data_IF_170205116562
#
_entry.id   IF_170205116562
#
_cell.length_a   1.000
_cell.length_b   1.000
_cell.length_c   1.000
_cell.angle_alpha   90.00
_cell.angle_beta   90.00
_cell.angle_gamma   90.00
#
_symmetry.space_group_name_H-M   'P 1'
#
loop_
_entity.id
_entity.type
_entity.pdbx_description
1 polymer ?
#
# COMPACT_ATOMS: atom_id res chain seq x y z
N UNK A 1 32.90 12.38 11.47
CA UNK A 1 33.62 11.28 11.28
C UNK A 1 32.45 10.47 10.34
N UNK A 2 33.09 10.29 9.27
CA UNK A 2 32.69 9.36 8.41
C UNK A 2 32.25 8.11 8.64
N UNK A 3 31.02 7.55 8.35
CA UNK A 3 30.21 5.87 8.53
C UNK A 3 30.98 5.38 7.26
N UNK A 4 31.13 4.07 7.37
CA UNK A 4 31.70 2.79 6.32
C UNK A 4 30.42 2.14 6.90
N UNK A 5 29.53 1.48 6.27
CA UNK A 5 29.07 0.47 6.28
C UNK A 5 29.30 -0.84 5.25
N UNK A 6 30.00 -1.72 6.25
CA UNK A 6 30.91 -2.77 5.77
C UNK A 6 29.10 -4.44 5.48
N UNK A 7 29.16 -4.52 4.05
CA UNK A 7 27.97 -5.65 4.18
C UNK A 7 28.83 -7.08 3.72
N UNK A 8 29.09 -7.87 5.10
CA UNK A 8 29.84 -9.06 4.98
C UNK A 8 28.85 -10.19 4.99
N UNK A 9 29.70 -11.65 5.58
CA UNK A 9 28.56 -12.59 5.22
C UNK A 9 29.73 -13.75 5.95
N UNK A 10 29.30 -14.81 6.63
CA UNK A 10 30.51 -15.46 7.36
C UNK A 10 31.33 -16.56 6.49
N UNK A 11 32.21 -17.03 6.57
CA UNK A 11 33.52 -17.24 6.23
C UNK A 11 33.24 -16.95 4.77
N UNK A 12 33.84 -15.41 4.39
CA UNK A 12 34.34 -14.39 3.32
C UNK A 12 35.60 -14.43 3.32
N UNK A 13 36.71 -15.12 2.66
CA UNK A 13 37.95 -13.82 3.15
C UNK A 13 37.80 -12.87 2.27
N UNK A 14 37.81 -12.01 1.21
CA UNK A 14 37.41 -11.24 0.92
C UNK A 14 36.27 -10.17 2.20
N UNK A 15 35.81 -10.44 2.69
CA UNK A 15 35.28 -9.59 3.76
C UNK A 15 36.24 -9.77 4.49
N UNK A 16 36.99 -10.28 5.25
CA UNK A 16 37.77 -10.12 6.19
C UNK A 16 39.11 -8.97 5.44
N UNK A 17 39.76 -9.46 4.66
CA UNK A 17 40.08 -8.13 3.61
C UNK A 17 39.82 -7.01 3.77
N UNK A 18 38.65 -6.85 3.29
CA UNK A 18 38.51 -5.42 2.81
C UNK A 18 37.82 -4.33 4.52
N UNK A 19 37.73 -5.66 5.75
CA UNK A 19 38.16 -5.17 6.89
C UNK A 19 39.29 -4.72 7.50
N UNK A 20 40.48 -5.63 7.57
CA UNK A 20 41.72 -5.15 7.29
C UNK A 20 41.96 -3.79 6.69
N UNK A 21 41.58 -4.07 5.34
CA UNK A 21 42.25 -2.46 4.79
C UNK A 21 41.26 -1.65 5.42
N UNK A 22 40.09 -1.44 5.86
CA UNK A 22 39.52 -0.29 6.36
C UNK A 22 40.12 0.11 7.54
N UNK A 23 40.83 -1.04 8.58
CA UNK A 23 41.08 -0.82 9.88
C UNK A 23 42.70 0.10 9.48
N UNK A 24 43.35 -0.38 8.49
CA UNK A 24 44.65 0.50 8.71
C UNK A 24 44.59 2.01 7.77
N UNK A 25 43.38 2.41 7.07
CA UNK A 25 42.67 3.54 6.73
C UNK A 25 42.53 4.42 7.93
N UNK A 26 42.04 3.66 8.97
CA UNK A 26 41.42 4.86 9.85
C UNK A 26 42.65 5.74 10.45
N UNK A 27 43.73 5.33 11.25
CA UNK A 27 44.80 6.59 11.09
C UNK A 27 44.54 7.83 9.95
N UNK A 28 44.59 7.49 8.99
CA UNK A 28 44.73 8.64 7.72
C UNK A 28 43.14 9.14 7.52
N UNK A 29 41.71 8.19 7.30
CA UNK A 29 40.88 8.70 7.75
C UNK A 29 39.50 8.96 8.54
N UNK A 30 39.80 9.12 9.44
CA UNK A 30 38.89 8.46 11.00
C UNK A 30 37.43 8.69 10.25
N UNK A 31 36.99 7.14 10.34
CA UNK A 31 35.71 6.85 9.98
C UNK A 31 35.37 5.55 11.45
N UNK A 32 34.05 5.43 11.33
CA UNK A 32 33.05 4.68 12.24
C UNK A 32 33.10 3.97 11.16
N UNK A 33 33.52 2.10 11.40
CA UNK A 33 33.48 1.18 10.75
C UNK A 33 31.70 0.55 11.48
N UNK A 34 30.92 0.05 10.19
CA UNK A 34 29.48 -0.84 11.00
C UNK A 34 29.30 -2.01 10.39
N UNK A 35 29.54 -3.18 10.57
CA UNK A 35 29.43 -4.46 9.77
C UNK A 35 27.94 -4.88 9.94
N UNK A 36 27.47 -5.24 8.83
CA UNK A 36 26.19 -5.97 8.66
C UNK A 36 26.11 -7.51 8.10
N UNK A 37 25.32 -8.28 8.38
CA UNK A 37 25.26 -9.88 8.19
C UNK A 37 24.37 -10.25 7.34
N UNK A 38 24.72 -10.08 6.14
CA UNK A 38 23.65 -10.44 5.18
C UNK A 38 22.42 -11.01 5.21
N UNK A 39 23.20 -12.68 5.92
CA UNK A 39 22.62 -13.77 6.14
C UNK A 39 21.53 -13.63 6.90
N UNK A 40 21.53 -12.33 7.89
CA UNK A 40 20.01 -12.31 9.38
C UNK A 40 19.24 -11.62 8.20
N UNK A 41 19.02 -10.97 7.76
CA UNK A 41 17.95 -10.13 6.62
C UNK A 41 17.84 -10.92 5.10
N UNK A 42 16.48 -11.89 4.21
CA UNK A 42 16.25 -12.05 3.35
C UNK A 42 16.66 -11.02 1.98
N UNK A 43 16.06 -9.82 2.69
CA UNK A 43 16.58 -8.45 1.69
C UNK A 43 18.07 -7.98 1.26
N UNK A 44 18.99 -8.35 2.25
CA UNK A 44 19.66 -7.95 2.16
C UNK A 44 20.74 -9.21 1.24
N UNK A 45 20.15 -10.46 1.96
CA UNK A 45 20.35 -11.59 1.42
C UNK A 45 20.85 -11.38 -0.49
N UNK A 46 19.25 -11.28 -0.76
CA UNK A 46 18.62 -11.04 -1.87
C UNK A 46 19.36 -10.22 -2.92
N UNK A 47 19.97 -9.26 -2.52
CA UNK A 47 20.89 -7.71 -2.83
C UNK A 47 22.08 -7.96 -2.88
N UNK A 48 23.03 -8.56 -1.82
CA UNK A 48 24.29 -8.57 -1.89
C UNK A 48 24.90 -10.07 -1.55
N UNK A 49 24.15 -11.42 -1.58
CA UNK A 49 25.01 -12.15 -1.95
C UNK A 49 26.03 -12.89 -2.92
N UNK A 50 25.57 -11.90 -4.17
CA UNK A 50 26.88 -12.84 -5.03
C UNK A 50 28.18 -11.16 -5.32
N UNK A 51 27.68 -10.04 -4.59
CA UNK A 51 28.79 -8.76 -4.65
C UNK A 51 28.91 -8.67 -3.53
N UNK A 52 29.30 -9.43 -2.34
CA UNK A 52 29.84 -9.20 -0.79
C UNK A 52 31.41 -9.46 -0.96
N UNK A 53 32.11 -8.75 -0.51
CA UNK A 53 31.84 -8.03 0.46
C UNK A 53 31.57 -6.10 0.09
N UNK A 54 30.75 -6.02 0.25
CA UNK A 54 29.97 -4.35 -0.46
C UNK A 54 30.34 -3.21 0.80
N UNK A 55 31.14 -2.53 0.41
CA UNK A 55 31.07 -1.42 1.13
C UNK A 55 30.63 0.28 0.83
N UNK A 56 29.95 0.77 1.85
CA UNK A 56 29.03 1.88 1.69
C UNK A 56 29.95 3.33 1.96
N UNK A 57 30.12 4.04 1.67
CA UNK A 57 31.21 5.56 2.57
C UNK A 57 30.41 6.05 2.17
N UNK A 58 29.65 6.81 2.65
CA UNK A 58 28.56 8.27 2.14
C UNK A 58 27.73 7.64 2.01
N UNK A 59 28.23 8.53 0.52
CA UNK A 59 27.02 8.19 -0.79
C UNK A 59 27.58 7.08 -2.17
N UNK A 60 28.95 6.50 -1.69
CA UNK A 60 29.74 6.11 -2.25
C UNK A 60 29.65 4.51 -2.30
N UNK A 61 29.00 3.82 -2.91
CA UNK A 61 29.03 2.13 -2.54
C UNK A 61 30.42 1.49 -3.53
N UNK A 62 31.03 0.65 -2.86
CA UNK A 62 31.90 0.12 -3.58
C UNK A 62 31.58 -1.75 -3.60
N UNK A 63 31.74 -2.01 -4.55
CA UNK A 63 31.08 -3.61 -4.55
C UNK A 63 32.30 -5.09 -4.57
N UNK A 64 31.98 -5.91 -4.66
CA UNK A 64 33.30 -7.28 -4.73
C UNK A 64 34.56 -6.79 -5.57
N UNK A 65 35.53 -7.18 -5.30
CA UNK A 65 36.55 -6.43 -5.83
C UNK A 65 37.32 -5.41 -6.25
N UNK A 66 36.78 -4.11 -5.32
CA UNK A 66 37.79 -3.10 -5.39
C UNK A 66 38.38 -3.70 -3.89
N UNK A 67 39.92 -2.48 -4.19
CA UNK A 67 41.50 -2.51 -3.49
C UNK A 67 41.28 -1.68 -2.42
N UNK A 68 42.45 -1.27 -1.65
CA UNK A 68 42.52 -0.16 -0.63
C UNK A 68 42.64 1.44 -1.60
N UNK A 69 43.04 1.25 -2.55
CA UNK A 69 43.00 2.49 -3.13
C UNK A 69 41.44 2.71 -3.71
N UNK A 70 40.96 1.61 -3.94
CA UNK A 70 39.49 2.56 -4.18
C UNK A 70 38.72 2.75 -3.08
N UNK A 71 38.58 2.55 -1.49
CA UNK A 71 38.34 2.59 -0.43
C UNK A 71 39.16 4.21 0.26
N UNK A 72 40.49 4.41 -0.06
CA UNK A 72 41.04 5.91 -0.24
C UNK A 72 40.26 7.13 -0.55
N UNK A 73 39.91 6.22 -1.92
CA UNK A 73 39.15 7.43 -2.45
C UNK A 73 37.90 7.80 -2.41
N UNK A 74 36.78 6.71 -1.77
CA UNK A 74 35.53 6.88 -1.67
C UNK A 74 35.68 7.84 -0.08
N UNK A 75 37.20 7.45 0.41
CA UNK A 75 37.18 7.87 2.01
C UNK A 75 37.59 9.17 1.89
N UNK A 76 38.50 9.64 1.20
CA UNK A 76 38.88 10.85 0.78
C UNK A 76 37.53 12.12 0.37
N UNK A 77 36.77 11.62 -0.70
CA UNK A 77 35.46 12.07 -1.26
C UNK A 77 34.56 12.16 -0.23
N UNK A 78 34.02 11.57 0.77
CA UNK A 78 32.90 11.42 1.47
C UNK A 78 33.46 12.51 2.81
N UNK A 79 35.14 12.70 3.09
CA UNK A 79 35.52 14.00 4.10
C UNK A 79 34.97 14.98 3.24
N UNK A 80 35.24 14.91 2.23
CA UNK A 80 35.09 16.66 1.49
C UNK A 80 34.23 17.11 1.54
N UNK A 81 32.81 16.03 0.84
CA UNK A 81 31.52 15.92 1.42
C UNK A 81 31.45 16.37 2.70
N UNK A 82 31.54 16.17 3.84
CA UNK A 82 30.89 16.09 5.44
C UNK A 82 31.25 17.35 5.33
N UNK A 83 32.83 18.32 5.05
CA UNK A 83 33.39 19.25 4.98
C UNK A 83 32.38 20.69 4.82
N UNK A 84 31.61 20.19 3.54
CA UNK A 84 30.41 20.99 3.05
C UNK A 84 28.60 21.01 3.81
N UNK A 85 28.54 19.96 4.62
CA UNK A 85 26.79 19.67 5.27
C UNK A 85 27.13 20.28 6.54
N UNK A 86 27.60 20.71 6.75
CA UNK A 86 27.73 21.26 8.41
C UNK A 86 26.81 22.16 8.96
N UNK A 87 25.35 20.88 8.81
CA UNK A 87 24.41 21.59 9.57
C UNK A 87 22.96 20.81 9.84
N UNK A 88 23.40 19.97 11.08
CA UNK A 88 22.12 18.96 11.23
C UNK A 88 21.87 19.24 12.58
N UNK A 89 20.28 19.54 12.86
CA UNK A 89 19.64 19.67 14.05
C UNK A 89 19.40 18.05 14.52
N UNK A 90 19.92 18.40 15.80
CA UNK A 90 20.16 16.78 16.41
C UNK A 90 18.70 16.79 17.00
N UNK A 91 17.88 15.49 16.68
CA UNK A 91 16.53 14.75 17.25
C UNK A 91 17.51 14.40 18.83
N UNK A 92 17.10 13.79 19.77
CA UNK A 92 17.06 13.27 21.07
C UNK A 92 17.82 11.80 20.40
N UNK A 93 18.47 11.42 20.91
CA UNK A 93 19.51 9.49 20.94
C UNK A 93 18.00 8.78 20.69
N UNK A 94 17.62 8.74 22.01
CA UNK A 94 16.12 7.41 22.46
C UNK A 94 14.87 7.87 21.24
N UNK A 95 14.84 8.78 20.89
CA UNK A 95 13.36 8.82 20.26
C UNK A 95 13.97 8.77 18.65
N UNK A 96 15.47 8.94 18.10
CA UNK A 96 15.62 8.63 17.10
C UNK A 96 15.69 7.05 16.80
N UNK A 97 15.90 6.13 17.93
CA UNK A 97 15.73 4.55 17.81
C UNK A 97 14.90 4.40 17.72
N UNK A 98 13.80 4.88 18.81
CA UNK A 98 12.07 4.46 18.19
C UNK A 98 11.79 4.72 17.35
N UNK A 99 12.13 6.09 16.52
CA UNK A 99 11.29 6.71 15.10
C UNK A 99 11.68 5.31 14.17
N UNK A 100 13.37 5.40 14.69
CA UNK A 100 13.56 4.09 13.48
C UNK A 100 13.06 2.57 13.59
N UNK A 101 13.12 2.09 14.36
CA UNK A 101 12.57 1.32 14.42
C UNK A 101 10.79 1.15 14.27
N UNK A 102 10.06 2.35 14.47
CA UNK A 102 8.73 1.89 14.03
C UNK A 102 8.68 1.99 12.31
N UNK A 103 9.76 2.44 11.93
CA UNK A 103 9.93 3.04 10.10
C UNK A 103 10.40 1.30 10.25
N UNK A 104 11.04 0.54 10.45
CA UNK A 104 11.59 -0.33 10.51
C UNK A 104 10.66 -2.10 10.45
N UNK A 105 9.54 -1.66 11.47
CA UNK A 105 8.42 -2.41 11.70
C UNK A 105 7.39 -2.18 10.26
N UNK A 106 6.97 -0.77 9.53
CA UNK A 106 6.04 -0.54 8.96
C UNK A 106 7.23 -0.66 7.39
N UNK A 107 8.60 -1.12 7.23
CA UNK A 107 9.18 -1.28 6.00
C UNK A 107 8.78 -3.03 6.23
N UNK A 108 8.91 -3.69 6.93
CA UNK A 108 8.86 -4.78 7.42
C UNK A 108 7.48 -5.52 7.01
N UNK A 109 6.12 -4.70 7.66
CA UNK A 109 4.82 -4.77 7.77
C UNK A 109 3.65 -4.17 6.52
N UNK A 110 4.76 -3.10 5.67
CA UNK A 110 3.39 -2.75 4.99
C UNK A 110 2.33 -3.04 4.15
N UNK A 111 2.86 -4.55 3.48
CA UNK A 111 1.97 -4.85 2.84
C UNK A 111 0.57 -5.82 3.60
N UNK A 112 0.93 -5.97 5.12
CA UNK A 112 0.16 -6.62 5.72
C UNK A 112 -0.70 -5.48 6.00
N UNK A 113 -0.50 -4.26 6.76
CA UNK A 113 -1.36 -3.22 7.11
C UNK A 113 -1.80 -2.59 5.66
N UNK A 114 -1.48 -2.63 4.69
CA UNK A 114 -2.29 -1.64 3.77
C UNK A 114 -3.54 -2.67 3.47
N UNK A 115 -3.04 -4.11 3.44
CA UNK A 115 -4.35 -5.02 3.13
C UNK A 115 -5.52 -4.99 4.19
N UNK A 116 -5.05 -5.04 5.64
CA UNK A 116 -5.69 -4.81 6.96
C UNK A 116 -6.32 -3.69 6.34
N UNK A 117 -6.06 -2.69 6.36
CA UNK A 117 -6.92 -1.32 5.87
C UNK A 117 -7.84 -1.41 4.89
N UNK A 118 -7.48 -1.93 4.08
CA UNK A 118 -8.28 -2.39 2.61
C UNK A 118 -9.66 -3.34 3.77
N UNK A 119 -9.08 -4.32 4.00
CA UNK A 119 -10.17 -5.61 5.02
C UNK A 119 -11.03 -4.90 5.74
N UNK A 120 -10.32 -3.71 6.24
CA UNK A 120 -11.70 -3.17 7.05
C UNK A 120 -12.18 -2.69 6.76
N UNK A 121 -12.06 -1.51 6.09
CA UNK A 121 -12.71 -0.35 5.08
C UNK A 121 -13.89 -1.05 4.38
N UNK A 122 -13.74 -2.22 3.48
CA UNK A 122 -14.88 -2.69 2.88
C UNK A 122 -15.27 -4.18 3.46
N UNK A 123 -14.83 -4.40 4.75
CA UNK A 123 -15.45 -5.79 5.20
C UNK A 123 -16.35 -5.18 6.44
N UNK A 124 -15.82 -3.81 7.24
CA UNK A 124 -17.23 -3.33 8.43
C UNK A 124 -18.30 -2.96 7.40
N UNK A 125 -18.70 -2.61 6.33
CA UNK A 125 -20.18 -1.89 5.66
C UNK A 125 -21.28 -3.32 6.12
N UNK A 126 -20.07 -4.23 6.16
CA UNK A 126 -20.94 -5.80 5.82
C UNK A 126 -21.59 -6.06 7.02
N UNK A 127 -20.91 -5.26 7.92
CA UNK A 127 -21.30 -5.86 9.66
C UNK A 127 -22.67 -5.28 9.58
N UNK A 128 -23.25 -4.11 9.00
CA UNK A 128 -24.64 -2.96 9.14
C UNK A 128 -25.67 -3.96 8.45
N UNK A 129 -25.66 -4.74 7.58
CA UNK A 129 -26.78 -5.93 7.02
C UNK A 129 -27.17 -6.87 8.38
N UNK A 130 -25.55 -7.38 8.56
CA UNK A 130 -25.47 -8.78 9.83
C UNK A 130 -26.41 -8.10 11.23
N UNK A 131 -26.05 -7.12 11.36
CA UNK A 131 -26.10 -6.61 12.30
C UNK A 131 -27.53 -5.89 12.63
N UNK A 132 -28.21 -5.56 11.56
CA UNK A 132 -30.26 -4.98 11.38
C UNK A 132 -30.58 -6.77 11.24
N UNK A 133 -30.15 -7.77 10.38
CA UNK A 133 -30.74 -9.14 10.79
C UNK A 133 -30.64 -9.70 12.26
N UNK A 134 -29.68 -9.06 13.18
CA UNK A 134 -29.96 -10.18 14.16
C UNK A 134 -30.31 -9.02 14.84
N UNK A 135 -30.75 -7.82 14.78
CA UNK A 135 -31.85 -6.99 15.89
C UNK A 135 -31.30 -6.02 16.14
N UNK A 136 -29.81 -5.27 15.69
CA UNK A 136 -29.27 -4.09 16.42
C UNK A 136 -29.20 -3.39 15.79
N UNK A 137 -30.21 -2.99 15.63
CA UNK A 137 -30.33 -1.57 14.83
C UNK A 137 -29.32 -0.05 15.17
N UNK A 138 -29.35 -0.46 16.20
CA UNK A 138 -28.33 1.50 16.71
C UNK A 138 -26.94 0.92 16.15
N UNK A 139 -26.13 0.03 16.10
CA UNK A 139 -25.04 -0.29 15.92
C UNK A 139 -25.18 -0.23 14.54
N UNK A 140 -25.63 -0.80 13.86
CA UNK A 140 -26.52 -0.67 12.12
C UNK A 140 -26.49 0.44 11.69
N UNK A 141 -27.18 1.23 12.53
CA UNK A 141 -27.48 2.41 12.36
C UNK A 141 -25.87 3.41 12.15
N UNK A 142 -25.46 3.44 13.36
CA UNK A 142 -23.95 4.16 12.97
C UNK A 142 -22.60 4.16 12.17
N UNK A 143 -22.73 2.66 11.89
CA UNK A 143 -21.90 1.70 10.60
C UNK A 143 -22.44 2.79 9.41
N UNK A 144 -23.64 2.75 8.87
CA UNK A 144 -24.14 3.37 8.01
C UNK A 144 -24.11 4.94 8.00
N UNK A 145 -24.17 5.87 8.97
CA UNK A 145 -23.85 6.84 9.25
C UNK A 145 -22.21 7.57 8.70
N UNK A 146 -21.28 6.58 9.61
CA UNK A 146 -19.81 6.74 9.07
C UNK A 146 -19.27 6.65 8.14
N UNK A 147 -20.24 5.76 7.25
CA UNK A 147 -19.73 5.71 5.74
C UNK A 147 -20.12 6.56 4.47
N UNK A 148 -21.32 6.99 5.25
CA UNK A 148 -22.18 8.15 4.11
C UNK A 148 -21.55 9.44 3.40
N UNK A 149 -20.79 10.05 4.44
CA UNK A 149 -20.00 11.44 4.27
C UNK A 149 -18.90 10.75 2.50
N UNK A 150 -18.47 9.41 2.20
CA UNK A 150 -17.39 8.93 1.41
C UNK A 150 -18.40 8.06 0.80
N UNK A 151 -19.55 7.52 0.86
CA UNK A 151 -20.61 6.77 -0.27
C UNK A 151 -21.98 7.87 -0.14
N UNK A 152 -22.73 7.52 -1.16
CA UNK A 152 -24.07 8.47 -1.06
C UNK A 152 -25.15 6.91 -0.70
N UNK A 153 -24.31 5.90 -0.38
CA UNK A 153 -25.69 4.48 -0.26
C UNK A 153 -26.98 4.49 -1.03
N UNK A 154 -27.06 4.71 -2.37
CA UNK A 154 -28.36 4.72 -2.59
C UNK A 154 -28.68 3.34 -2.62
N UNK A 155 -30.01 2.71 -2.38
CA UNK A 155 -30.33 1.54 -2.34
C UNK A 155 -30.39 0.79 -3.40
N UNK A 156 -30.77 0.89 -4.35
CA UNK A 156 -30.72 1.12 -5.87
C UNK A 156 -29.31 0.88 -6.39
N UNK A 157 -28.54 1.26 -5.99
CA UNK A 157 -27.12 1.07 -6.04
C UNK A 157 -26.64 0.31 -5.32
N UNK A 158 -26.77 -0.35 -4.10
CA UNK A 158 -25.92 -1.12 -2.99
C UNK A 158 -26.75 -2.32 -3.05
N UNK A 159 -25.67 -3.63 -2.26
CA UNK A 159 -26.17 -4.82 -2.09
C UNK A 159 -26.91 -5.31 -0.81
N UNK A 160 -27.35 -5.86 -1.12
CA UNK A 160 -28.50 -6.40 0.08
C UNK A 160 -28.24 -7.77 0.45
N UNK A 161 -28.37 -8.07 1.61
CA UNK A 161 -28.24 -9.22 1.92
C UNK A 161 -29.35 -9.74 2.96
N UNK A 162 -29.59 -10.99 3.40
CA UNK A 162 -30.92 -11.58 3.72
C UNK A 162 -31.94 -11.24 3.12
N UNK A 163 -31.94 -11.47 2.28
CA UNK A 163 -33.40 -10.65 1.13
C UNK A 163 -33.67 -11.65 0.05
N UNK A 164 -34.46 -11.35 -0.90
CA UNK A 164 -34.97 -12.12 -1.82
C UNK A 164 -34.03 -11.70 -3.09
N UNK A 165 -33.52 -10.58 -3.35
CA UNK A 165 -32.61 -10.14 -4.18
C UNK A 165 -31.09 -9.69 -3.57
N UNK A 166 -30.57 -9.86 -4.20
CA UNK A 166 -28.87 -9.18 -3.90
C UNK A 166 -28.84 -7.84 -4.51
N UNK A 167 -30.04 -7.05 -5.38
CA UNK A 167 -29.73 -5.95 -5.62
C UNK A 167 -31.25 -5.49 -6.42
N UNK A 168 -31.58 -4.12 -5.89
CA UNK A 168 -32.88 -3.92 -6.83
C UNK A 168 -32.55 -2.66 -7.54
N UNK A 169 -31.96 -2.66 -8.48
CA UNK A 169 -31.63 -1.49 -9.35
C UNK A 169 -32.58 -0.53 -10.37
N UNK A 170 -32.49 0.58 -10.72
CA UNK A 170 -33.63 1.22 -11.40
C UNK A 170 -33.77 0.69 -12.38
N UNK A 171 -34.93 0.98 -12.95
CA UNK A 171 -35.77 0.16 -14.18
C UNK A 171 -34.77 0.67 -15.24
N UNK A 172 -34.47 1.73 -15.13
CA UNK A 172 -33.56 2.12 -16.29
C UNK A 172 -32.53 1.29 -16.92
N UNK A 173 -32.34 0.88 -15.83
CA UNK A 173 -31.05 -0.02 -15.52
C UNK A 173 -31.21 -1.36 -16.61
N UNK A 174 -32.08 -1.86 -16.86
CA UNK A 174 -32.91 -2.89 -17.82
C UNK A 174 -32.05 -3.92 -17.75
N UNK A 175 -32.37 -4.69 -16.10
CA UNK A 175 -31.90 -5.69 -16.07
C UNK A 175 -33.13 -6.88 -15.46
N UNK A 176 -32.70 -8.34 -15.41
CA UNK A 176 -33.60 -8.75 -15.31
C UNK A 176 -33.86 -8.96 -13.51
N UNK A 177 -33.80 -8.21 -12.73
CA UNK A 177 -33.96 -8.26 -11.19
C UNK A 177 -35.21 -7.14 -11.21
N UNK A 178 -35.81 -7.48 -10.02
CA UNK A 178 -37.16 -6.11 -9.70
C UNK A 178 -36.34 -4.88 -9.06
N UNK A 179 -36.78 -3.99 -9.82
CA UNK A 179 -36.36 -2.57 -10.00
C UNK A 179 -36.84 -2.17 -8.33
N UNK A 180 -35.97 -1.36 -7.78
CA UNK A 180 -36.15 -0.35 -6.56
C UNK A 180 -37.72 -0.17 -6.32
N UNK A 181 -38.22 1.02 -7.28
CA UNK A 181 -39.59 1.39 -7.29
C UNK A 181 -40.82 0.54 -6.90
N UNK A 182 -40.52 -0.71 -7.85
CA UNK A 182 -41.28 -1.88 -7.08
C UNK A 182 -41.30 -2.64 -6.18
N UNK A 183 -40.05 -3.08 -5.87
CA UNK A 183 -39.63 -3.49 -4.56
C UNK A 183 -40.22 -2.87 -3.29
N UNK A 184 -39.95 -1.37 -3.43
CA UNK A 184 -40.20 -0.86 -2.17
C UNK A 184 -41.35 -0.12 -2.31
N UNK A 185 -41.69 0.08 -3.17
CA UNK A 185 -43.26 1.10 -3.57
C UNK A 185 -42.86 2.54 -3.28
N UNK A 186 -41.43 2.76 -3.01
CA UNK A 186 -41.05 4.29 -3.01
C UNK A 186 -40.59 4.77 -4.19
N UNK A 187 -40.24 6.45 -4.72
CA UNK A 187 -40.34 6.87 -6.10
C UNK A 187 -38.32 6.64 -6.32
N UNK A 188 -38.25 6.41 -7.16
CA UNK A 188 -36.73 5.93 -7.39
C UNK A 188 -36.13 7.14 -7.95
N UNK A 189 -36.52 8.28 -8.37
CA UNK A 189 -36.24 9.69 -8.48
C UNK A 189 -36.05 10.45 -7.48
N UNK A 190 -36.22 9.84 -6.16
CA UNK A 190 -36.31 10.87 -5.02
C UNK A 190 -35.13 10.29 -4.24
N UNK A 191 -33.63 10.79 -4.68
CA UNK A 191 -32.42 11.21 -4.17
C UNK A 191 -32.73 10.59 -2.56
N UNK A 192 -33.41 11.40 -2.00
CA UNK A 192 -33.53 11.43 -0.11
C UNK A 192 -34.16 10.00 0.00
N UNK A 193 -35.20 9.93 -0.40
CA UNK A 193 -35.81 8.59 0.23
C UNK A 193 -35.03 7.27 -0.56
N UNK A 194 -34.16 7.19 -1.37
CA UNK A 194 -33.62 6.17 -1.66
C UNK A 194 -31.93 6.05 -0.92
N UNK A 195 -31.62 7.22 -0.38
CA UNK A 195 -30.31 7.09 0.39
C UNK A 195 -31.12 6.33 1.53
N UNK A 196 -32.38 7.13 2.19
CA UNK A 196 -32.31 6.86 3.75
C UNK A 196 -33.28 4.98 3.65
N UNK A 197 -33.80 4.84 2.60
CA UNK A 197 -34.01 3.27 3.03
C UNK A 197 -33.10 2.12 3.12
N UNK A 198 -32.83 1.47 4.37
CA UNK A 198 -31.91 0.41 4.64
C UNK A 198 -32.12 -0.58 4.39
N UNK A 199 -33.72 -0.99 4.42
CA UNK A 199 -34.02 -2.44 3.86
C UNK A 199 -35.05 -2.86 4.92
N UNK A 200 -35.52 -4.48 4.87
CA UNK A 200 -36.29 -4.86 6.09
C UNK A 200 -36.34 -6.64 5.73
N UNK A 201 -37.04 -6.78 6.24
CA UNK A 201 -37.43 -8.53 6.56
C UNK A 201 -37.32 -9.35 4.77
N UNK A 202 -38.43 -8.61 4.00
CA UNK A 202 -38.74 -8.85 2.73
C UNK A 202 -37.05 -9.02 1.43
N UNK A 203 -36.75 -7.66 1.64
CA UNK A 203 -35.67 -7.06 0.64
C UNK A 203 -34.61 -7.26 1.18
N UNK A 204 -34.32 -7.85 2.74
CA UNK A 204 -32.73 -7.53 2.83
C UNK A 204 -32.31 -6.03 3.57
N UNK A 205 -31.00 -6.16 4.19
CA UNK A 205 -30.63 -5.08 4.24
C UNK A 205 -29.32 -4.96 3.24
N UNK A 206 -29.50 -3.09 3.01
CA UNK A 206 -28.08 -3.32 2.58
C UNK A 206 -26.56 -2.46 3.16
N UNK A 207 -26.04 -2.93 2.39
CA UNK A 207 -24.75 -2.51 2.87
C UNK A 207 -24.16 -1.45 3.10
N UNK A 208 -23.32 -1.00 3.90
CA UNK A 208 -23.20 0.59 4.19
C UNK A 208 -21.90 1.05 2.78
N UNK A 209 -22.05 0.47 1.96
CA UNK A 209 -21.01 1.21 0.66
C UNK A 209 -22.45 0.52 -0.53
N UNK A 210 -21.93 1.68 -1.86
CA UNK A 210 -22.56 1.15 -2.60
C UNK A 210 -21.61 -0.12 -3.82
N UNK A 211 -22.57 -0.39 -4.42
CA UNK A 211 -21.72 -1.46 -5.67
C UNK A 211 -20.20 -1.70 -5.81
N UNK A 212 -20.15 -0.24 -6.48
CA UNK A 212 -19.00 0.30 -6.98
C UNK A 212 -17.49 0.50 -6.28
N UNK A 213 -18.32 0.95 -5.29
CA UNK A 213 -16.77 1.52 -4.16
C UNK A 213 -16.85 -0.04 -2.64
N UNK A 214 -17.72 -1.08 -3.09
CA UNK A 214 -17.43 -2.47 -2.73
C UNK A 214 -16.38 -3.22 -3.70
N UNK A 215 -16.70 -2.99 -5.03
CA UNK A 215 -15.76 -3.71 -5.96
C UNK A 215 -14.33 -2.84 -6.41
N UNK A 216 -14.47 -1.84 -6.04
CA UNK A 216 -13.22 -1.14 -5.91
C UNK A 216 -12.28 -1.64 -4.82
N UNK A 217 -12.79 -1.49 -3.78
CA UNK A 217 -11.92 -1.77 -2.23
C UNK A 217 -11.88 -2.81 -2.11
N UNK A 218 -13.06 -3.78 -2.81
CA UNK A 218 -12.61 -5.36 -2.44
C UNK A 218 -11.53 -5.46 -3.63
N UNK A 219 -11.95 -5.23 -5.17
CA UNK A 219 -10.89 -5.39 -5.76
C UNK A 219 -8.81 -4.95 -5.02
N UNK A 220 -9.07 -4.01 -4.39
CA UNK A 220 -7.68 -3.44 -4.29
C UNK A 220 -7.46 -4.22 -3.10
N UNK A 221 -8.24 -4.87 -2.11
CA UNK A 221 -7.92 -6.01 -1.18
C UNK A 221 -7.27 -7.65 -1.95
N UNK A 222 -8.02 -7.62 -3.08
CA UNK A 222 -7.73 -8.62 -3.95
C UNK A 222 -6.24 -8.75 -4.72
N UNK A 223 -6.64 -7.52 -5.32
CA UNK A 223 -5.06 -7.06 -5.94
C UNK A 223 -4.28 -6.99 -5.05
N UNK A 224 -3.92 -7.03 -3.82
CA UNK A 224 -2.77 -6.80 -2.84
C UNK A 224 -2.72 -7.94 -1.91
N UNK A 225 -3.43 -9.03 -1.92
CA UNK A 225 -3.42 -10.78 -1.82
C UNK A 225 -2.92 -11.22 -2.89
N UNK A 226 -3.07 -11.00 -4.04
CA UNK A 226 -2.12 -12.06 -4.89
C UNK A 226 -0.86 -11.38 -5.50
N UNK A 227 -0.57 -10.05 -5.15
CA UNK A 227 0.73 -9.58 -4.85
C UNK A 227 1.80 -10.08 -4.01
N UNK A 228 0.44 -10.06 -2.67
CA UNK A 228 1.50 -10.72 -1.43
C UNK A 228 1.83 -12.40 -2.07
N UNK A 229 1.02 -13.09 -2.52
CA UNK A 229 1.42 -14.47 -3.31
C UNK A 229 2.42 -14.67 -4.24
N UNK A 230 2.49 -13.12 -4.95
CA UNK A 230 3.33 -13.64 -6.29
C UNK A 230 4.17 -12.07 -6.11
N UNK A 231 4.79 -11.97 -5.02
CA UNK A 231 5.56 -10.44 -4.85
C UNK A 231 6.84 -10.44 -5.32
N UNK A 232 7.16 -11.50 -5.51
CA UNK A 232 8.97 -11.66 -6.37
C UNK A 232 8.84 -11.56 -7.20
N UNK A 233 7.48 -11.98 -8.51
CA UNK A 233 7.37 -11.84 -10.01
C UNK A 233 6.44 -10.99 -10.65
N UNK A 234 5.93 -10.34 -9.93
CA UNK A 234 5.07 -9.19 -10.12
C UNK A 234 5.94 -7.85 -10.37
N UNK A 235 5.83 -7.60 -11.55
CA UNK A 235 6.78 -6.20 -12.24
C UNK A 235 5.48 -5.28 -12.33
N UNK A 236 6.22 -4.14 -13.05
CA UNK A 236 5.42 -2.76 -12.44
C UNK A 236 3.95 -2.94 -14.08
N UNK A 237 3.32 -2.46 -13.90
CA UNK A 237 2.41 -2.46 -14.70
C UNK A 237 2.45 -1.63 -16.06
N UNK A 238 2.68 -2.16 -16.81
CA UNK A 238 3.18 -0.85 -18.01
C UNK A 238 1.81 -0.16 -18.33
N UNK A 239 1.82 1.56 -18.09
CA UNK A 239 0.70 2.19 -17.98
C UNK A 239 -0.35 2.10 -18.70
N UNK A 240 0.18 2.02 -19.83
CA UNK A 240 -1.21 1.78 -21.20
C UNK A 240 -2.08 0.48 -21.17
N UNK A 241 -1.41 -0.39 -20.44
CA UNK A 241 -2.32 -1.75 -19.98
C UNK A 241 -3.50 -1.19 -19.13
N UNK A 242 -2.84 -0.59 -17.57
CA UNK A 242 -3.29 0.00 -16.40
C UNK A 242 -4.46 1.15 -17.09
N UNK A 243 -4.11 1.93 -17.75
CA UNK A 243 -5.05 2.91 -18.24
C UNK A 243 -6.00 2.36 -19.29
N UNK A 244 -6.11 1.09 -20.28
CA UNK A 244 -6.85 0.52 -21.12
C UNK A 244 -7.54 -0.49 -20.04
N UNK A 245 -7.41 -1.19 -19.08
CA UNK A 245 -7.77 -2.45 -18.58
C UNK A 245 -8.31 -1.73 -16.97
N UNK A 246 -7.23 -1.26 -16.20
CA UNK A 246 -7.75 -0.58 -15.38
C UNK A 246 -8.78 0.91 -15.20
N UNK A 247 -8.70 1.63 -16.30
CA UNK A 247 -9.13 3.07 -16.01
C UNK A 247 -10.08 3.16 -17.23
N UNK A 248 -10.06 3.02 -18.21
CA UNK A 248 -11.38 3.16 -19.09
C UNK A 248 -12.10 2.46 -19.22
N UNK A 249 -12.49 1.26 -18.03
CA UNK A 249 -14.15 0.41 -18.48
C UNK A 249 -14.91 1.20 -17.09
N UNK A 250 -14.12 1.41 -15.88
CA UNK A 250 -14.95 2.40 -15.23
C UNK A 250 -14.67 3.88 -15.69
N UNK A 251 -13.96 4.09 -16.41
CA UNK A 251 -14.63 5.90 -17.11
C UNK A 251 -15.56 5.80 -18.02
N UNK A 252 -15.46 4.29 -18.83
CA UNK A 252 -17.11 4.50 -19.57
C UNK A 252 -17.92 3.97 -19.06
N UNK A 253 -18.22 3.53 -17.77
CA UNK A 253 -19.06 3.03 -16.82
C UNK A 253 -20.10 4.00 -16.31
N UNK A 254 -18.43 4.56 -15.51
CA UNK A 254 -19.02 5.40 -14.42
C UNK A 254 -19.21 6.81 -14.47
N UNK A 255 -18.40 7.31 -15.62
CA UNK A 255 -18.36 8.72 -16.67
C UNK A 255 -19.95 8.94 -17.42
N UNK A 256 -19.66 7.88 -18.24
CA UNK A 256 -21.23 8.32 -18.66
C UNK A 256 -22.44 8.05 -17.87
N UNK A 257 -22.10 7.31 -17.16
CA UNK A 257 -23.42 7.45 -15.95
C UNK A 257 -23.33 9.00 -15.35
N UNK A 258 -22.22 9.19 -14.77
CA UNK A 258 -22.23 10.82 -14.62
C UNK A 258 -22.62 11.64 -15.20
N UNK A 259 -22.05 11.76 -16.49
CA UNK A 259 -22.62 12.52 -16.92
C UNK A 259 -24.10 12.69 -18.42
N UNK A 260 -24.76 11.78 -17.96
CA UNK A 260 -25.91 11.50 -17.45
C UNK A 260 -26.69 12.59 -17.09
N UNK A 261 -26.25 12.63 -15.66
CA UNK A 261 -26.95 13.46 -14.39
C UNK A 261 -26.53 14.84 -14.73
N UNK A 262 -25.56 15.54 -15.39
CA UNK A 262 -24.87 16.57 -15.64
C UNK A 262 -26.74 17.80 -16.32
N UNK A 263 -27.00 18.64 -15.69
CA UNK A 263 -28.07 19.46 -16.37
C UNK A 263 -28.27 20.28 -17.81
N UNK A 264 -26.87 20.21 -18.48
CA UNK A 264 -26.09 21.29 -18.79
C UNK A 264 -26.01 20.37 -20.36
N UNK A 265 -25.55 18.92 -19.97
CA UNK A 265 -25.17 18.33 -21.34
C UNK A 265 -26.19 17.25 -21.58
N UNK A 266 -26.70 17.70 -22.71
CA UNK A 266 -27.39 16.64 -23.80
C UNK A 266 -27.26 15.51 -23.88
N UNK A 267 -26.73 14.15 -22.76
CA UNK A 267 -26.11 12.89 -22.51
C UNK A 267 -27.36 11.89 -22.52
N UNK A 268 -27.74 11.11 -23.26
CA UNK A 268 -28.69 9.89 -22.79
C UNK A 268 -28.47 9.28 -21.78
N UNK A 269 -29.68 9.60 -20.83
CA UNK A 269 -29.61 8.66 -19.25
C UNK A 269 -29.22 7.67 -19.33
N UNK A 270 -28.73 7.13 -18.77
CA UNK A 270 -27.56 5.67 -18.54
C UNK A 270 -28.19 4.97 -16.90
N UNK A 271 -28.29 4.06 -16.65
CA UNK A 271 -27.94 3.72 -15.11
C UNK A 271 -26.66 2.74 -15.45
N UNK A 272 -26.03 2.49 -14.51
CA UNK A 272 -25.40 1.36 -14.76
C UNK A 272 -25.53 0.29 -14.25
N UNK A 273 -25.45 -1.49 -14.52
CA UNK A 273 -25.80 -2.20 -13.73
C UNK A 273 -25.22 -3.04 -12.83
N UNK A 274 -25.62 -3.96 -11.85
CA UNK A 274 -24.67 -4.34 -10.82
C UNK A 274 -23.67 -4.99 -10.90
N UNK A 275 -23.74 -5.42 -12.01
CA UNK A 275 -22.86 -6.41 -12.80
C UNK A 275 -21.71 -5.66 -13.37
N UNK A 276 -22.13 -4.42 -14.11
CA UNK A 276 -20.61 -3.02 -14.72
C UNK A 276 -20.34 -2.77 -13.39
N UNK A 277 -20.73 -2.04 -12.73
CA UNK A 277 -20.09 -1.60 -11.44
C UNK A 277 -19.37 -2.91 -10.74
N UNK A 278 -19.65 -3.80 -10.62
CA UNK A 278 -18.63 -4.80 -9.99
C UNK A 278 -17.68 -5.16 -10.67
N UNK A 279 -17.47 -5.31 -11.67
CA UNK A 279 -16.86 -5.71 -13.10
C UNK A 279 -15.82 -4.44 -13.40
N UNK A 280 -16.04 -3.72 -13.50
CA UNK A 280 -15.26 -1.88 -13.69
C UNK A 280 -14.62 -1.77 -12.25
N UNK A 281 -15.47 -1.79 -11.77
CA UNK A 281 -14.85 -1.76 -10.12
C UNK A 281 -13.60 -2.31 -9.89
N UNK A 282 -13.68 -3.89 -9.62
CA UNK A 282 -12.94 -4.52 -9.34
C UNK A 282 -11.68 -4.93 -9.88
N UNK A 283 -11.70 -4.09 -11.57
CA UNK A 283 -10.86 -4.11 -12.55
C UNK A 283 -9.78 -3.58 -12.38
N UNK A 284 -10.63 -1.77 -11.66
CA UNK A 284 -9.90 -0.40 -11.96
C UNK A 284 -9.30 -0.64 -10.01
N UNK A 285 -9.70 -1.35 -8.92
CA UNK A 285 -9.28 -1.81 -7.97
C UNK A 285 -7.87 -2.54 -8.20
N UNK A 286 -8.04 -3.56 -8.87
CA UNK A 286 -6.65 -4.40 -8.58
C UNK A 286 -5.70 -4.27 -9.52
N UNK A 287 -5.94 -3.46 -10.81
CA UNK A 287 -4.92 -2.65 -11.63
C UNK A 287 -4.48 -1.57 -10.80
N UNK A 288 -4.87 -0.92 -9.78
CA UNK A 288 -4.01 -0.05 -9.01
C UNK A 288 -3.17 -0.40 -8.45
N UNK A 289 -3.83 -1.84 -7.55
CA UNK A 289 -2.46 -2.04 -6.89
C UNK A 289 -1.68 -3.06 -7.67
N UNK A 290 -1.88 -3.27 -8.86
CA UNK A 290 -0.45 -3.95 -9.25
C UNK A 290 0.25 -2.81 -10.10
N UNK A 291 -0.31 -1.61 -10.51
CA UNK A 291 0.57 -0.67 -10.53
C UNK A 291 1.27 -0.19 -9.56
N UNK A 292 0.75 -0.02 -8.68
CA UNK A 292 1.30 0.45 -7.37
C UNK A 292 2.24 -0.04 -6.71
N UNK A 293 2.07 -0.91 -6.14
CA UNK A 293 2.45 -2.20 -5.66
C UNK A 293 3.69 -2.69 -5.48
N UNK A 294 4.63 -2.88 -6.75
CA UNK A 294 5.53 -3.24 -7.23
C UNK A 294 6.73 -1.91 -7.05
N UNK A 295 6.32 -0.51 -7.52
CA UNK A 295 7.07 0.62 -6.68
C UNK A 295 6.98 0.56 -5.11
N UNK A 296 6.25 0.73 -4.47
CA UNK A 296 6.58 0.56 -3.03
C UNK A 296 7.22 -0.20 -2.37
N UNK A 297 6.48 -1.70 -2.88
CA UNK A 297 8.01 -3.08 -2.79
C UNK A 297 9.22 -2.15 -2.84
N UNK A 298 9.94 -1.72 -3.74
CA UNK A 298 11.36 -1.26 -4.24
C UNK A 298 11.33 -0.43 -3.03
N UNK A 299 10.85 0.81 -3.18
CA UNK A 299 10.54 2.04 -1.46
C UNK A 299 11.49 1.07 -0.44
N UNK A 300 10.19 0.35 -0.05
CA UNK A 300 10.06 -0.57 1.42
C UNK A 300 11.83 -1.26 1.50
N UNK A 301 12.09 -1.98 0.56
CA UNK A 301 13.00 -2.66 0.50
C UNK A 301 14.19 -1.67 0.68
N UNK A 302 14.27 -0.60 0.20
CA UNK A 302 15.07 0.63 0.25
C UNK A 302 15.10 1.55 1.84
N UNK A 303 14.02 1.61 2.01
CA UNK A 303 13.82 2.22 3.34
C UNK A 303 14.50 0.51 4.37
N UNK A 304 14.01 -0.54 4.24
CA UNK A 304 14.83 -1.17 4.96
C UNK A 304 15.88 -1.48 5.30
N UNK A 305 16.61 -1.61 3.86
CA UNK A 305 18.58 -1.73 4.04
C UNK A 305 19.16 -0.08 4.87
N UNK A 306 18.32 0.56 4.42
CA UNK A 306 18.80 2.58 4.85
C UNK A 306 18.38 2.49 6.45
N UNK A 307 17.42 1.71 7.05
CA UNK A 307 17.00 2.27 8.55
C UNK A 307 17.67 0.65 9.33
N UNK A 308 18.24 -0.51 8.34
CA UNK A 308 18.78 -1.37 9.36
C UNK A 308 20.06 -0.84 9.41
N UNK A 309 20.62 -0.14 8.70
CA UNK A 309 22.45 0.22 8.72
C UNK A 309 22.49 1.22 9.86
N UNK A 310 21.35 2.38 9.90
CA UNK A 310 21.24 3.25 10.76
C UNK A 310 21.11 2.48 12.33
N UNK A 311 20.26 1.70 12.15
CA UNK A 311 20.23 0.72 13.67
C UNK A 311 21.73 -0.13 14.23
N UNK A 312 22.09 -0.80 13.29
CA UNK A 312 23.26 -1.45 13.51
C UNK A 312 24.39 -0.22 13.63
N UNK A 313 24.49 1.04 13.24
CA UNK A 313 25.48 1.55 13.17
C UNK A 313 25.54 2.30 14.98
N UNK A 314 24.07 2.27 15.53
CA UNK A 314 23.61 2.62 16.93
C UNK A 314 23.82 1.76 17.93
N UNK A 315 23.77 0.55 17.58
CA UNK A 315 23.78 -0.66 18.50
C UNK A 315 25.23 -0.80 18.76
N UNK A 316 26.47 -0.89 17.39
CA UNK A 316 28.05 -1.09 17.80
C UNK A 316 28.11 0.17 18.84
N UNK A 317 27.49 1.86 18.31
CA UNK A 317 28.30 2.96 19.39
C UNK A 317 28.00 2.15 21.00
N UNK A 318 26.83 1.33 20.96
CA UNK A 318 26.18 1.18 22.36
C UNK A 318 27.09 0.20 22.90
N UNK A 319 27.78 -0.61 22.69
CA UNK A 319 28.14 -1.67 22.95
C UNK A 319 30.10 -1.71 22.56
N UNK A 320 30.55 -0.83 22.26
CA UNK A 320 32.10 -0.39 22.19
C UNK A 320 32.42 -0.19 23.42
N UNK A 321 33.36 -0.34 24.70
CA UNK A 321 33.44 0.56 25.62
C UNK A 321 34.40 1.99 25.31
N UNK A 322 34.23 2.95 26.18
CA UNK A 322 34.79 4.49 26.10
C UNK A 322 36.71 3.86 25.98
#
# INVERSE_FOLDING_TARGET
>A
MIRVTLYTRKNCHLCDQARADLDSLRAEFTHELVEIEIDSDPILEERYKEIVPVAQVGPYKLEALFTATDLRVALAAARDGLRRSKAEVGVPRRHAIILNQGVLFLSRHWLAMINLIFFLYVGLPFTAPLLMNAGETRTALWIQRIYSPQCHQLAYRSWFLFGEQPAYPLESANTSLTPYGEATGLDGDDYWEAKEFIGNERLGYKVALCQRDVATWGGMLAGGLIFGLFRKRMKPLPILIWLLVGVLPIALDGGTQLLSEFPFLSFPHRESTPFLRTVTGTLFGVMNIWMAFPYIEVSMNEMRILVTSKLAATKQRTEMPE
#
